data_IF_271025408316
#
_entry.id   IF_271025408316
#
_cell.length_a   1.000
_cell.length_b   1.000
_cell.length_c   1.000
_cell.angle_alpha   90.00
_cell.angle_beta   90.00
_cell.angle_gamma   90.00
#
_symmetry.space_group_name_H-M   'P 1'
#
loop_
_entity.id
_entity.type
_entity.pdbx_description
1 polymer ?
#
# COMPACT_ATOMS: atom_id res chain seq x y z
N UNK A 1 2.01 -17.16 14.73
CA UNK A 1 1.85 -15.21 14.77
C UNK A 1 3.60 -15.06 14.48
N UNK A 2 3.28 -14.28 13.46
CA UNK A 2 4.81 -13.40 12.63
C UNK A 2 4.01 -12.25 13.42
N UNK A 3 5.22 -11.89 14.34
CA UNK A 3 5.78 -10.61 14.77
C UNK A 3 6.03 -9.48 13.93
N UNK A 4 4.76 -9.12 13.20
CA UNK A 4 5.26 -8.01 12.21
C UNK A 4 5.19 -6.64 13.00
N UNK A 5 6.69 -6.56 12.32
CA UNK A 5 6.96 -4.74 13.07
C UNK A 5 6.73 -3.78 12.45
N UNK A 6 5.65 -3.09 12.54
CA UNK A 6 4.56 -1.91 12.24
C UNK A 6 5.60 -0.68 12.48
N UNK A 7 6.03 -0.04 10.95
CA UNK A 7 6.36 1.41 10.99
C UNK A 7 5.68 2.16 10.81
N UNK A 8 5.92 3.53 11.68
CA UNK A 8 4.92 4.84 10.88
C UNK A 8 4.77 5.11 9.74
N UNK A 9 4.09 5.96 9.89
CA UNK A 9 3.95 6.90 8.20
C UNK A 9 5.64 7.30 7.89
N UNK A 10 5.66 8.03 8.94
CA UNK A 10 6.71 8.82 9.06
C UNK A 10 8.55 8.12 8.06
N UNK A 11 7.95 6.97 9.63
CA UNK A 11 9.48 6.20 8.93
C UNK A 11 9.24 5.37 7.27
N UNK A 12 8.44 5.12 6.76
CA UNK A 12 8.09 4.82 5.64
C UNK A 12 8.56 6.37 4.62
N UNK A 13 8.16 7.52 4.83
CA UNK A 13 7.94 8.53 4.18
C UNK A 13 9.58 8.66 4.29
N UNK A 14 10.30 8.81 5.36
CA UNK A 14 11.48 8.89 4.89
C UNK A 14 12.75 7.88 4.56
N UNK A 15 12.38 6.71 4.12
CA UNK A 15 12.70 5.60 3.15
C UNK A 15 12.36 5.88 1.71
N UNK A 16 11.18 6.39 1.08
CA UNK A 16 10.90 6.55 0.35
C UNK A 16 11.31 8.15 -0.52
N UNK A 17 10.98 8.98 0.42
CA UNK A 17 11.18 11.10 0.09
C UNK A 17 12.47 10.62 -0.87
N UNK A 18 12.49 11.93 -1.88
CA UNK A 18 14.04 12.41 -3.11
C UNK A 18 14.29 11.50 -3.69
N UNK A 19 13.56 10.17 -3.11
CA UNK A 19 14.19 8.71 -4.72
C UNK A 19 13.57 8.78 -5.43
N UNK A 20 13.93 8.45 -7.01
CA UNK A 20 13.64 8.27 -8.30
C UNK A 20 13.05 6.91 -8.68
N UNK A 21 11.47 7.10 -9.07
CA UNK A 21 11.32 6.12 -9.42
C UNK A 21 11.59 5.44 -10.63
N UNK A 22 12.22 3.81 -10.59
CA UNK A 22 12.96 3.35 -11.93
C UNK A 22 11.71 2.06 -12.20
N UNK A 23 11.01 1.70 -11.62
CA UNK A 23 9.96 0.74 -12.37
C UNK A 23 9.16 0.72 -11.52
N UNK A 24 7.45 0.78 -11.98
CA UNK A 24 6.50 0.43 -11.45
C UNK A 24 5.70 -0.72 -12.21
N UNK A 25 5.22 -1.79 -11.10
CA UNK A 25 4.50 -3.00 -12.29
C UNK A 25 3.19 -3.11 -11.34
N UNK A 26 2.38 -4.01 -11.64
CA UNK A 26 0.92 -3.94 -10.22
C UNK A 26 1.56 -4.28 -9.33
N UNK A 27 2.40 -5.34 -9.05
CA UNK A 27 3.11 -5.62 -7.61
C UNK A 27 4.13 -5.13 -7.03
N UNK A 28 4.83 -4.21 -7.74
CA UNK A 28 6.13 -3.48 -7.07
C UNK A 28 6.17 -2.36 -7.73
N UNK A 29 6.70 -1.61 -6.80
CA UNK A 29 7.33 -0.04 -6.98
C UNK A 29 8.95 -0.06 -6.55
N UNK A 30 10.00 0.27 -7.90
CA UNK A 30 12.01 0.00 -7.43
C UNK A 30 11.69 1.20 -7.73
N UNK A 31 12.77 2.07 -6.46
CA UNK A 31 13.46 3.17 -6.71
C UNK A 31 14.98 3.18 -6.76
N UNK A 32 15.42 4.14 -7.46
CA UNK A 32 16.71 4.18 -8.05
C UNK A 32 18.00 3.48 -6.79
N UNK A 33 17.77 3.72 -5.65
CA UNK A 33 18.48 3.47 -4.41
C UNK A 33 18.51 2.16 -3.53
N UNK A 34 17.99 1.25 -4.39
CA UNK A 34 17.50 -0.25 -4.47
C UNK A 34 16.19 -0.55 -3.34
N UNK A 35 15.47 0.84 -2.84
CA UNK A 35 14.62 0.63 -1.72
C UNK A 35 13.17 -0.14 -3.10
N UNK A 36 12.30 -1.23 -1.98
CA UNK A 36 11.22 -1.82 -2.97
C UNK A 36 10.01 -1.48 -2.63
N UNK A 37 9.20 -0.88 -2.64
CA UNK A 37 7.48 -1.24 -2.13
C UNK A 37 6.59 -2.42 -2.97
N UNK A 38 5.99 -2.94 -1.78
CA UNK A 38 5.11 -4.03 -2.26
C UNK A 38 3.51 -3.57 -1.38
N UNK A 39 2.78 -4.47 -1.71
CA UNK A 39 1.66 -4.40 -1.06
C UNK A 39 1.37 -6.16 -0.61
N UNK A 40 1.00 -5.88 0.38
CA UNK A 40 1.20 -7.52 1.31
C UNK A 40 -0.13 -7.39 2.33
N UNK A 41 -0.75 -8.81 2.67
CA UNK A 41 -1.49 -8.84 3.53
C UNK A 41 -0.54 -9.30 4.87
N UNK A 42 -0.78 -8.09 6.08
CA UNK A 42 0.53 -8.41 6.62
C UNK A 42 0.06 -9.19 7.77
N UNK A 43 -1.16 -8.89 8.25
CA UNK A 43 -1.78 -10.24 9.34
C UNK A 43 -2.74 -10.69 8.77
N UNK A 44 -3.21 -12.11 8.89
CA UNK A 44 -4.97 -12.39 8.64
C UNK A 44 -5.47 -13.94 9.37
N UNK A 45 -6.34 -14.18 9.93
CA UNK A 45 -6.91 -15.11 10.60
C UNK A 45 -7.97 -15.41 9.50
N UNK A 46 -7.74 -17.21 9.33
CA UNK A 46 -8.78 -17.90 8.75
C UNK A 46 -8.94 -17.64 7.26
N UNK A 47 -10.71 -16.93 7.34
CA UNK A 47 -10.52 -16.64 5.99
C UNK A 47 -10.67 -15.58 5.49
N UNK A 48 -10.04 -14.73 6.21
CA UNK A 48 -9.83 -13.39 5.94
C UNK A 48 -8.28 -13.08 4.87
N UNK A 49 -8.37 -12.37 4.07
CA UNK A 49 -7.24 -12.04 3.52
C UNK A 49 -7.80 -10.51 2.50
N UNK A 50 -6.05 -9.95 2.07
CA UNK A 50 -6.25 -8.75 1.01
C UNK A 50 -5.03 -8.86 0.63
N UNK A 51 -5.14 -7.76 -0.42
CA UNK A 51 -4.06 -7.54 -1.26
C UNK A 51 -4.18 -6.10 -1.47
N UNK A 52 -3.39 -5.51 -3.12
CA UNK A 52 -3.56 -4.15 -3.72
C UNK A 52 -2.64 -4.44 -4.99
N UNK A 53 -2.30 -3.68 -5.06
CA UNK A 53 -1.74 -3.37 -6.58
C UNK A 53 -1.26 -1.66 -6.92
N UNK A 54 -0.24 -1.84 -7.49
CA UNK A 54 0.15 -0.50 -7.96
C UNK A 54 -0.31 0.41 -9.25
N UNK A 55 -0.65 1.43 -9.44
CA UNK A 55 -0.65 2.01 -10.81
C UNK A 55 -0.36 3.58 -10.72
N UNK A 56 0.42 3.34 -11.94
CA UNK A 56 0.73 4.82 -12.61
C UNK A 56 -0.35 5.78 -12.97
N UNK A 57 -0.33 6.77 -12.34
CA UNK A 57 -1.66 7.79 -13.01
C UNK A 57 -1.13 8.99 -13.94
N UNK A 58 -0.19 9.31 -13.79
CA UNK A 58 0.31 9.64 -14.91
C UNK A 58 1.63 9.53 -15.49
N UNK A 59 2.13 9.70 -17.06
CA UNK A 59 3.80 9.46 -17.20
C UNK A 59 3.76 8.53 -18.05
N UNK A 60 5.16 7.55 -18.00
CA UNK A 60 6.14 6.95 -19.12
C UNK A 60 7.03 6.31 -17.77
N UNK A 61 7.66 4.85 -17.78
CA UNK A 61 8.96 4.39 -17.23
C UNK A 61 9.80 4.41 -17.98
N UNK A 62 11.08 4.97 -18.12
CA UNK A 62 11.52 5.44 -16.35
C UNK A 62 11.17 6.81 -15.99
N UNK A 63 9.76 7.18 -14.96
CA UNK A 63 9.64 8.09 -14.43
C UNK A 63 10.52 9.38 -13.72
N UNK A 64 11.26 10.46 -15.20
CA UNK A 64 11.91 11.70 -14.79
C UNK A 64 11.52 12.61 -13.25
N UNK A 65 10.62 11.89 -12.43
CA UNK A 65 10.33 12.01 -10.79
C UNK A 65 10.74 11.40 -9.81
N UNK A 66 11.22 12.33 -8.89
CA UNK A 66 11.12 12.20 -7.64
C UNK A 66 10.13 11.92 -6.34
N UNK A 67 9.89 11.32 -5.31
CA UNK A 67 8.95 11.06 -4.76
C UNK A 67 9.22 12.25 -3.45
N UNK A 68 8.41 13.45 -3.61
CA UNK A 68 8.32 14.57 -2.53
C UNK A 68 7.13 14.92 -1.54
N UNK A 69 6.25 13.44 -1.67
CA UNK A 69 4.78 13.08 -0.99
C UNK A 69 4.57 12.18 -0.69
N UNK A 70 3.69 11.45 0.71
CA UNK A 70 2.88 10.27 0.28
C UNK A 70 1.17 10.69 1.09
N UNK A 71 0.12 10.79 0.66
CA UNK A 71 -0.73 10.64 1.19
C UNK A 71 -1.24 9.65 1.83
N UNK A 72 -2.32 9.20 2.39
CA UNK A 72 -2.96 7.85 2.88
C UNK A 72 -4.35 8.76 3.26
N UNK A 73 -5.41 8.08 1.94
CA UNK A 73 -6.91 8.83 1.83
C UNK A 73 -7.55 7.97 3.27
N UNK A 74 -8.77 8.70 3.66
CA UNK A 74 -9.52 7.49 4.92
C UNK A 74 -10.20 6.31 4.01
N UNK A 75 -9.91 5.31 4.77
CA UNK A 75 -10.66 3.72 4.46
C UNK A 75 -12.18 4.26 4.93
N UNK A 76 -12.06 3.13 3.48
CA UNK A 76 -13.77 3.28 2.66
C UNK A 76 -14.46 1.86 3.08
N UNK A 77 -16.00 1.40 3.41
CA UNK A 77 -15.92 0.48 3.39
C UNK A 77 -16.96 -0.01 1.79
N UNK A 78 -16.96 -0.94 1.53
CA UNK A 78 -17.11 -1.76 0.30
C UNK A 78 -18.31 -2.80 0.62
N UNK A 79 -19.56 -2.29 0.14
CA UNK A 79 -20.80 -2.89 0.31
C UNK A 79 -20.52 -4.39 -0.05
N UNK A 80 -20.63 -5.30 0.86
CA UNK A 80 -21.23 -6.68 0.70
C UNK A 80 -21.96 -7.51 1.82
N UNK A 81 -22.66 -8.45 1.04
CA UNK A 81 -23.82 -9.34 1.82
C UNK A 81 -23.00 -10.34 1.99
N UNK A 82 -21.92 -10.74 2.92
CA UNK A 82 -21.12 -12.38 3.73
C UNK A 82 -20.46 -11.28 4.62
N UNK A 83 -19.63 -10.45 3.95
CA UNK A 83 -17.80 -10.33 4.76
C UNK A 83 -18.34 -8.33 5.00
N UNK A 84 -17.04 -8.13 5.86
CA UNK A 84 -16.31 -7.05 6.28
C UNK A 84 -15.76 -6.46 4.99
N UNK A 85 -16.14 -5.80 4.04
CA UNK A 85 -14.87 -5.48 2.71
C UNK A 85 -14.49 -3.85 2.90
N UNK A 86 -13.29 -4.08 3.39
CA UNK A 86 -12.74 -2.28 3.04
C UNK A 86 -11.60 -1.99 1.71
N UNK A 87 -11.54 -1.08 1.86
CA UNK A 87 -10.42 -0.26 0.67
C UNK A 87 -9.65 0.71 1.24
N UNK A 88 -8.45 1.01 0.97
CA UNK A 88 -8.09 2.38 0.87
C UNK A 88 -6.97 2.94 -0.06
N UNK A 89 -6.63 3.70 -0.69
CA UNK A 89 -5.45 3.76 -1.64
C UNK A 89 -4.32 5.09 -1.19
N UNK A 90 -2.89 4.95 -1.54
CA UNK A 90 -1.90 5.81 -0.94
C UNK A 90 -1.43 6.32 -1.98
N UNK A 91 -1.80 7.36 -2.06
CA UNK A 91 -1.23 8.37 -3.34
C UNK A 91 0.36 8.95 -3.33
N UNK A 92 0.90 8.53 -4.11
CA UNK A 92 2.37 9.10 -4.10
C UNK A 92 2.41 10.32 -5.06
N UNK A 93 3.17 11.12 -4.40
CA UNK A 93 3.53 12.56 -4.91
C UNK A 93 5.21 13.15 -5.51
N UNK A 94 4.54 13.55 -6.61
CA UNK A 94 6.21 14.17 -7.40
C UNK A 94 5.36 16.29 -7.80
N UNK A 95 6.24 17.01 -6.51
CA UNK A 95 5.78 18.27 -6.60
C UNK A 95 4.28 18.65 -6.96
N UNK A 96 3.70 18.02 -5.94
CA UNK A 96 2.28 18.22 -6.09
C UNK A 96 1.44 17.23 -6.90
N UNK A 97 1.77 16.56 -8.07
CA UNK A 97 1.48 16.02 -9.07
C UNK A 97 1.58 14.17 -8.42
N UNK A 98 0.31 14.02 -8.48
CA UNK A 98 0.59 12.72 -8.16
C UNK A 98 0.81 11.52 -9.24
N UNK A 99 1.78 10.39 -9.01
CA UNK A 99 2.85 9.65 -9.66
C UNK A 99 1.93 8.10 -9.92
N UNK A 100 2.08 7.78 -8.49
CA UNK A 100 2.09 6.52 -8.26
C UNK A 100 0.59 6.22 -7.30
N UNK A 101 -0.67 5.35 -7.39
CA UNK A 101 -1.45 5.16 -6.23
C UNK A 101 -1.40 3.85 -6.04
N UNK A 102 -1.23 3.42 -4.81
CA UNK A 102 -1.14 1.84 -3.82
C UNK A 102 -2.79 1.57 -4.18
N UNK A 103 -3.67 0.92 -4.43
CA UNK A 103 -4.71 0.73 -4.01
C UNK A 103 -4.63 -0.86 -3.14
N UNK A 104 -5.15 -0.66 -2.20
CA UNK A 104 -5.40 -2.14 -1.57
C UNK A 104 -7.29 -2.23 -0.88
N UNK A 105 -7.59 -3.44 -1.21
CA UNK A 105 -8.55 -3.79 -0.64
C UNK A 105 -8.26 -5.12 0.14
N UNK A 106 -9.20 -5.39 1.34
CA UNK A 106 -9.08 -6.11 3.06
C UNK A 106 -10.12 -6.66 2.88
N UNK A 107 -10.37 -8.29 3.43
CA UNK A 107 -11.81 -8.57 3.67
C UNK A 107 -11.73 -9.40 5.73
N UNK A 108 -12.75 -9.43 6.00
CA UNK A 108 -12.99 -10.36 7.15
C UNK A 108 -13.01 -11.32 7.23
N UNK A 109 -13.60 -12.10 6.25
CA UNK A 109 -13.61 -13.65 6.34
C UNK A 109 -15.17 -13.69 6.55
N UNK A 110 -15.72 -14.83 6.02
CA UNK A 110 -16.68 -15.95 6.69
C UNK A 110 -17.62 -14.73 7.37
N UNK A 111 -18.74 -14.11 7.31
CA UNK A 111 -19.39 -13.46 8.20
C UNK A 111 -18.69 -12.37 8.50
N UNK A 112 -17.42 -12.09 8.38
CA UNK A 112 -16.82 -10.95 9.00
C UNK A 112 -16.58 -10.82 10.52
N UNK A 113 -15.91 -12.46 10.76
CA UNK A 113 -15.69 -13.25 12.07
C UNK A 113 -14.70 -12.81 12.19
N UNK A 114 -13.62 -12.78 11.15
CA UNK A 114 -11.77 -12.71 11.44
C UNK A 114 -11.57 -11.24 10.69
N UNK A 115 -10.10 -10.75 10.99
CA UNK A 115 -9.40 -10.15 10.83
C UNK A 115 -8.78 -10.06 9.81
N UNK A 116 -8.14 -9.07 8.83
CA UNK A 116 -6.80 -8.78 8.58
C UNK A 116 -6.47 -7.78 7.59
N UNK A 117 -5.27 -7.25 7.72
CA UNK A 117 -4.69 -5.95 7.83
C UNK A 117 -3.77 -5.83 6.32
N UNK A 118 -3.55 -5.30 4.94
CA UNK A 118 -2.91 -4.62 4.38
C UNK A 118 -1.98 -3.71 4.11
N UNK A 119 -1.03 -4.14 4.15
CA UNK A 119 0.14 -2.97 4.51
C UNK A 119 1.25 -2.62 3.70
N UNK A 120 1.21 -1.67 3.12
CA UNK A 120 2.27 -1.19 2.18
C UNK A 120 3.73 -1.35 2.87
N UNK A 121 4.71 -2.15 2.04
CA UNK A 121 5.47 -2.66 2.87
C UNK A 121 7.06 -2.13 1.63
N UNK A 122 7.63 -1.20 2.55
CA UNK A 122 9.06 -0.84 2.17
C UNK A 122 10.56 -1.40 2.80
N UNK A 123 11.07 -2.21 1.83
CA UNK A 123 12.49 -2.93 2.49
C UNK A 123 11.62 -3.96 3.52
N UNK A 124 10.68 -4.53 3.82
CA UNK A 124 10.55 -5.01 5.00
C UNK A 124 9.51 -4.41 5.98
N UNK A 125 9.97 -3.12 6.03
CA UNK A 125 9.09 -2.12 6.89
C UNK A 125 7.71 -2.12 6.58
N UNK A 126 6.45 -2.36 7.45
CA UNK A 126 5.17 -2.71 6.72
C UNK A 126 4.43 -1.49 7.63
N UNK A 127 3.84 -0.69 6.82
CA UNK A 127 2.18 0.52 7.23
C UNK A 127 1.41 0.11 6.73
N UNK A 128 0.21 -0.49 8.13
CA UNK A 128 -0.97 -1.05 7.88
C UNK A 128 -1.61 0.36 7.07
N UNK A 129 -2.72 0.08 6.25
CA UNK A 129 -3.37 1.23 5.48
C UNK A 129 -4.80 0.77 5.26
N UNK A 130 -5.16 -0.62 5.19
CA UNK A 130 -5.91 -0.93 5.37
C UNK A 130 -6.26 -2.23 6.22
N UNK A 131 -7.64 -2.01 6.51
CA UNK A 131 -8.31 -3.44 7.81
C UNK A 131 -9.69 -3.93 7.21
N UNK A 132 -9.99 -4.79 7.96
CA UNK A 132 -11.08 -5.30 7.61
C UNK A 132 -10.97 -6.51 8.78
#
# INVERSE_FOLDING_TARGET
MYDVDYSSLEEIREMILYKRVISVTDDEVHLENGVKLTIECSEWDCCAGGGGTFSLTDGEIPLDAVITDINVDEQKDVPDDDTTVSENTITIFHNQNPIIEANATTDAGNGGYYYSVTSLVVNGAHFPFVRA
#
